data_IF_451024946288
#
_entry.id   IF_451024946288
#
_cell.length_a   1.000
_cell.length_b   1.000
_cell.length_c   1.000
_cell.angle_alpha   90.00
_cell.angle_beta   90.00
_cell.angle_gamma   90.00
#
_symmetry.space_group_name_H-M   'P 1'
#
loop_
_entity.id
_entity.type
_entity.pdbx_description
1 polymer ?
#
# COMPACT_ATOMS: atom_id res chain seq x y z
N UNK A 1 -44.09 29.51 -56.29
CA UNK A 1 -43.47 28.84 -55.01
C UNK A 1 -42.73 29.48 -54.03
N UNK A 2 -43.69 28.50 -52.99
CA UNK A 2 -43.43 29.51 -51.51
C UNK A 2 -42.51 28.23 -50.76
N UNK A 3 -41.43 28.91 -50.18
CA UNK A 3 -40.27 28.18 -49.69
C UNK A 3 -40.81 28.08 -48.15
N UNK A 4 -41.29 27.55 -47.40
CA UNK A 4 -41.80 27.46 -45.94
C UNK A 4 -39.78 27.32 -45.46
N UNK A 5 -39.82 27.97 -44.60
CA UNK A 5 -38.72 27.86 -43.65
C UNK A 5 -38.73 27.46 -42.80
N UNK A 6 -38.22 26.05 -42.02
CA UNK A 6 -38.44 25.19 -40.74
C UNK A 6 -37.64 25.71 -39.96
N UNK A 7 -38.29 26.31 -38.93
CA UNK A 7 -37.33 26.83 -37.82
C UNK A 7 -36.92 25.70 -37.26
N UNK A 8 -35.87 25.11 -36.88
CA UNK A 8 -35.75 23.97 -35.73
C UNK A 8 -35.39 25.05 -34.29
N UNK A 9 -36.29 24.84 -33.78
CA UNK A 9 -36.42 25.55 -32.53
C UNK A 9 -35.63 24.67 -31.38
N UNK A 10 -34.25 25.41 -31.07
CA UNK A 10 -33.29 24.18 -29.86
C UNK A 10 -33.76 24.10 -28.90
N UNK A 11 -34.58 23.13 -28.46
CA UNK A 11 -35.84 23.20 -27.24
C UNK A 11 -34.41 23.10 -26.20
N UNK A 12 -34.12 23.62 -24.97
CA UNK A 12 -33.25 23.16 -23.80
C UNK A 12 -33.22 21.47 -23.15
N UNK A 13 -34.79 21.96 -23.50
CA UNK A 13 -34.96 20.58 -22.43
C UNK A 13 -35.13 19.26 -23.52
N UNK A 14 -34.49 19.23 -24.95
CA UNK A 14 -34.24 18.02 -25.40
C UNK A 14 -32.77 17.81 -25.00
N UNK A 15 -31.97 18.68 -25.11
CA UNK A 15 -30.15 18.58 -24.72
C UNK A 15 -30.20 17.99 -23.11
N UNK A 16 -31.17 18.44 -22.46
CA UNK A 16 -31.43 17.96 -20.55
C UNK A 16 -31.45 16.44 -20.38
N UNK A 17 -32.87 16.15 -21.75
CA UNK A 17 -33.20 14.99 -22.20
C UNK A 17 -32.13 13.88 -22.14
N UNK A 18 -31.44 14.12 -22.99
CA UNK A 18 -30.40 13.61 -23.73
C UNK A 18 -28.82 12.82 -22.70
N UNK A 19 -28.84 14.13 -22.10
CA UNK A 19 -27.98 14.32 -21.13
C UNK A 19 -28.49 13.11 -19.73
N UNK A 20 -29.77 13.13 -19.13
CA UNK A 20 -30.50 12.48 -18.48
C UNK A 20 -30.21 10.68 -18.95
N UNK A 21 -30.51 10.82 -20.12
CA UNK A 21 -30.49 9.15 -20.52
C UNK A 21 -28.93 8.98 -20.98
N UNK A 22 -27.82 9.58 -20.79
CA UNK A 22 -26.92 9.21 -20.77
C UNK A 22 -26.02 9.06 -19.57
N UNK A 23 -26.77 9.19 -18.67
CA UNK A 23 -26.73 9.39 -17.14
C UNK A 23 -27.19 7.56 -16.99
N UNK A 24 -28.21 7.39 -17.37
CA UNK A 24 -29.24 6.36 -16.93
C UNK A 24 -28.39 5.13 -17.77
N UNK A 25 -28.07 5.15 -18.91
CA UNK A 25 -27.81 3.81 -19.70
C UNK A 25 -26.17 3.28 -19.25
N UNK A 26 -25.73 4.04 -18.38
CA UNK A 26 -23.83 3.83 -18.38
C UNK A 26 -23.68 3.43 -16.31
N UNK A 27 -23.74 2.73 -16.01
CA UNK A 27 -23.10 1.91 -14.99
C UNK A 27 -23.35 0.35 -15.34
N UNK A 28 -23.18 -0.29 -16.30
CA UNK A 28 -22.40 -1.48 -15.90
C UNK A 28 -21.40 -1.62 -14.86
N UNK A 29 -21.19 -2.24 -14.21
CA UNK A 29 -20.20 -2.39 -12.68
C UNK A 29 -18.94 -2.54 -12.89
N UNK A 30 -18.20 -1.97 -14.17
CA UNK A 30 -16.96 -1.91 -14.39
C UNK A 30 -16.49 -0.69 -13.55
N UNK A 31 -15.91 -2.03 -12.07
CA UNK A 31 -15.52 -1.19 -11.30
C UNK A 31 -14.26 0.32 -11.84
N UNK A 32 -15.16 1.82 -11.70
CA UNK A 32 -14.05 2.76 -12.05
C UNK A 32 -12.36 2.41 -11.59
N UNK A 33 -11.65 2.24 -12.46
CA UNK A 33 -10.37 1.90 -11.84
C UNK A 33 -9.92 3.19 -12.22
N UNK A 34 -9.97 3.89 -11.53
CA UNK A 34 -9.24 5.31 -11.10
C UNK A 34 -7.68 4.87 -11.24
N UNK A 35 -7.23 5.71 -12.31
CA UNK A 35 -5.33 5.51 -12.23
C UNK A 35 -4.69 5.79 -10.96
N UNK A 36 -4.63 5.47 -9.98
CA UNK A 36 -3.83 5.52 -9.09
C UNK A 36 -2.86 6.40 -9.59
N UNK A 37 -2.83 7.72 -9.22
CA UNK A 37 -1.73 8.97 -9.17
C UNK A 37 -0.60 8.32 -8.46
N UNK A 38 -0.37 7.04 -8.11
CA UNK A 38 1.06 7.12 -7.02
C UNK A 38 1.66 6.31 -7.53
N UNK A 39 2.70 6.28 -7.73
CA UNK A 39 3.80 4.92 -8.48
C UNK A 39 3.63 3.61 -7.16
N UNK A 40 4.33 2.60 -7.66
CA UNK A 40 4.11 1.29 -6.70
C UNK A 40 5.24 1.14 -6.39
N UNK A 41 4.78 0.72 -4.37
CA UNK A 41 5.75 0.82 -3.36
C UNK A 41 5.96 -0.83 -3.27
N UNK A 42 7.08 -1.16 -3.48
CA UNK A 42 7.64 -2.56 -2.68
C UNK A 42 8.35 -2.41 -1.20
N UNK A 43 7.76 -3.38 -0.37
CA UNK A 43 8.13 -3.23 1.34
C UNK A 43 8.76 -4.73 0.82
N UNK A 44 10.25 -4.91 1.71
CA UNK A 44 11.11 -5.73 1.76
C UNK A 44 11.15 -6.15 3.25
N UNK A 45 10.64 -6.89 3.53
CA UNK A 45 11.58 -7.65 5.08
C UNK A 45 12.35 -8.87 5.28
N UNK A 46 13.78 -8.44 6.24
CA UNK A 46 14.61 -9.01 5.86
C UNK A 46 15.15 -9.76 6.95
N UNK A 47 15.00 -10.75 7.15
CA UNK A 47 15.36 -11.95 8.33
C UNK A 47 16.97 -11.69 8.14
N UNK A 48 17.39 -10.83 9.10
CA UNK A 48 18.99 -10.88 9.65
C UNK A 48 19.44 -11.56 11.46
N UNK A 49 18.46 -12.37 11.66
CA UNK A 49 19.06 -12.77 12.82
C UNK A 49 20.43 -13.59 12.87
N UNK A 50 20.56 -13.87 13.70
CA UNK A 50 22.73 -14.35 13.76
C UNK A 50 22.17 -15.63 14.15
N UNK A 51 21.31 -16.21 14.69
CA UNK A 51 21.06 -17.40 14.99
C UNK A 51 20.68 -17.97 14.01
N UNK A 52 21.12 -19.04 13.32
CA UNK A 52 20.67 -19.82 12.49
C UNK A 52 19.40 -21.00 12.09
N UNK A 53 18.72 -20.75 13.22
CA UNK A 53 17.59 -21.48 13.46
C UNK A 53 16.50 -20.62 13.57
N UNK A 54 17.00 -18.80 14.04
CA UNK A 54 16.19 -18.09 13.93
C UNK A 54 14.58 -17.75 12.41
N UNK A 55 13.47 -18.51 12.91
CA UNK A 55 13.03 -18.27 11.49
C UNK A 55 12.07 -16.88 12.44
N UNK A 56 11.57 -15.98 11.42
CA UNK A 56 11.22 -14.66 11.65
C UNK A 56 9.39 -14.90 11.11
N UNK A 57 8.50 -15.34 11.87
CA UNK A 57 7.38 -14.77 11.26
C UNK A 57 6.70 -13.27 11.19
N UNK A 58 6.54 -12.99 9.87
CA UNK A 58 6.28 -12.10 9.34
C UNK A 58 4.45 -11.83 8.80
N UNK A 59 3.28 -11.27 9.78
CA UNK A 59 1.93 -10.95 9.51
C UNK A 59 2.28 -9.62 9.02
N UNK A 60 1.44 -8.95 7.93
CA UNK A 60 1.28 -7.72 7.11
C UNK A 60 -0.36 -7.12 6.28
N UNK A 61 -0.88 -5.99 7.25
CA UNK A 61 -1.63 -5.87 6.23
C UNK A 61 -2.81 -4.41 6.24
N UNK A 62 -3.32 -4.16 5.82
CA UNK A 62 -3.40 -3.09 5.37
C UNK A 62 -5.18 -2.92 5.26
N UNK A 63 -6.02 -2.89 6.38
CA UNK A 63 -8.02 -2.74 6.48
C UNK A 63 -8.16 -4.70 6.20
N UNK A 64 -8.33 -4.43 5.13
CA UNK A 64 -8.77 -6.35 4.86
C UNK A 64 -7.98 -6.70 4.43
N UNK A 65 -6.82 -5.53 3.28
CA UNK A 65 -5.96 -6.83 2.41
C UNK A 65 -5.24 -7.21 3.11
N UNK A 66 -4.55 -8.45 3.56
CA UNK A 66 -3.90 -9.10 4.35
C UNK A 66 -2.84 -9.83 3.69
N UNK A 67 -1.61 -9.88 3.78
CA UNK A 67 -0.72 -10.38 3.01
C UNK A 67 -0.40 -11.76 3.56
N UNK A 68 -0.88 -12.68 4.40
CA UNK A 68 -0.61 -13.48 5.40
C UNK A 68 0.13 -13.64 5.79
N UNK A 69 0.61 -14.87 6.44
CA UNK A 69 1.75 -15.42 7.78
C UNK A 69 2.56 -16.00 7.05
N UNK A 70 3.81 -15.59 6.75
CA UNK A 70 4.79 -16.38 5.98
C UNK A 70 6.38 -16.47 7.41
N UNK A 71 6.67 -17.39 7.26
CA UNK A 71 7.86 -17.80 7.98
C UNK A 71 8.70 -17.44 7.16
N UNK A 72 10.30 -16.58 7.35
CA UNK A 72 11.41 -16.01 6.72
C UNK A 72 12.83 -16.90 7.46
N UNK A 73 13.38 -17.57 6.80
CA UNK A 73 14.29 -18.15 7.12
C UNK A 73 15.32 -16.93 7.19
N UNK A 74 16.46 -17.16 7.91
CA UNK A 74 17.52 -16.20 8.16
C UNK A 74 18.59 -15.73 6.64
N UNK A 75 18.82 -14.67 6.48
CA UNK A 75 19.34 -14.22 5.57
C UNK A 75 18.53 -14.22 4.39
N UNK A 76 17.09 -14.69 3.97
CA UNK A 76 16.23 -14.54 3.31
C UNK A 76 15.27 -13.12 3.62
N UNK A 77 14.32 -12.91 2.82
CA UNK A 77 13.36 -11.66 2.34
C UNK A 77 11.89 -12.26 2.10
N UNK A 78 11.03 -11.44 3.30
CA UNK A 78 9.74 -11.65 2.67
C UNK A 78 9.43 -10.31 1.66
N UNK A 79 8.75 -10.07 0.68
CA UNK A 79 8.80 -8.69 0.05
C UNK A 79 7.10 -8.81 -0.62
N UNK A 80 6.65 -7.89 -0.63
CA UNK A 80 5.02 -7.33 -1.71
C UNK A 80 5.66 -5.66 -2.31
N UNK A 81 4.62 -6.05 -3.14
CA UNK A 81 4.09 -4.45 -4.19
C UNK A 81 2.98 -4.50 -3.74
N UNK A 82 2.44 -2.98 -3.66
CA UNK A 82 1.13 -2.35 -3.55
C UNK A 82 1.11 -1.05 -4.56
N UNK A 83 -0.20 -0.39 -4.46
CA UNK A 83 -0.16 1.02 -5.16
C UNK A 83 -0.88 1.55 -4.22
N UNK A 84 -0.44 2.88 -3.79
CA UNK A 84 -1.45 3.87 -2.44
C UNK A 84 -2.70 3.91 -3.20
N UNK A 85 -3.29 4.17 -2.56
CA UNK A 85 -4.87 5.11 -2.64
C UNK A 85 -4.94 6.32 -2.95
N UNK A 86 -5.34 7.21 -3.87
CA UNK A 86 -5.39 8.30 -3.91
C UNK A 86 -5.80 8.99 -2.88
N UNK A 87 -6.32 8.64 -1.86
CA UNK A 87 -6.69 9.19 -1.36
C UNK A 87 -5.91 9.57 -0.25
N UNK A 88 -4.37 8.78 -0.28
CA UNK A 88 -3.55 9.00 0.72
C UNK A 88 -3.49 8.61 2.36
N UNK A 89 -4.50 7.03 2.48
CA UNK A 89 -5.44 6.44 3.37
C UNK A 89 -4.43 5.17 3.66
N UNK A 90 -3.55 5.09 2.81
CA UNK A 90 -2.81 3.40 2.64
C UNK A 90 -1.80 3.22 3.61
N UNK A 91 -2.07 2.32 4.87
CA UNK A 91 -1.28 2.01 5.88
C UNK A 91 -1.12 0.68 5.53
N UNK A 92 0.42 0.36 5.89
CA UNK A 92 0.88 -1.30 5.95
C UNK A 92 1.11 -1.06 7.38
N UNK A 93 0.41 -2.08 8.30
CA UNK A 93 0.73 -2.64 9.62
C UNK A 93 1.77 -4.00 9.21
N UNK A 94 2.83 -4.08 9.93
CA UNK A 94 3.66 -5.71 9.88
C UNK A 94 4.01 -6.15 11.23
N UNK A 95 3.54 -6.74 11.73
CA UNK A 95 3.88 -8.01 13.15
C UNK A 95 4.81 -8.85 12.25
N UNK A 96 6.25 -9.13 13.52
CA UNK A 96 6.64 -9.39 13.39
C UNK A 96 7.27 -10.28 14.82
N UNK A 97 7.07 -12.15 14.50
CA UNK A 97 7.88 -11.98 15.87
C UNK A 97 8.24 -13.48 15.51
N UNK A 98 9.57 -13.66 16.29
CA UNK A 98 10.55 -15.11 16.58
C UNK A 98 10.17 -16.17 16.92
N UNK A 99 10.78 -17.70 17.25
CA UNK A 99 10.71 -18.74 17.48
C UNK A 99 10.72 -18.82 19.17
N UNK A 100 11.37 -17.29 19.58
CA UNK A 100 11.61 -17.55 21.19
C UNK A 100 10.88 -16.51 21.72
N UNK A 101 9.36 -15.70 21.57
CA UNK A 101 8.53 -15.30 21.65
C UNK A 101 8.68 -13.82 21.81
N UNK A 102 9.99 -13.40 20.92
CA UNK A 102 10.10 -11.80 20.93
C UNK A 102 9.16 -11.73 19.80
N UNK A 103 8.48 -10.25 19.75
CA UNK A 103 7.79 -9.59 19.06
C UNK A 103 7.79 -8.29 18.79
N UNK A 104 7.20 -7.80 17.72
CA UNK A 104 7.34 -6.46 17.10
C UNK A 104 5.88 -5.52 16.02
N UNK A 105 5.41 -4.74 16.55
CA UNK A 105 4.70 -4.24 15.42
C UNK A 105 5.03 -3.06 15.23
N UNK A 106 4.86 -2.58 13.76
CA UNK A 106 5.42 -1.06 13.12
C UNK A 106 4.35 -1.11 11.87
N UNK A 107 4.31 0.15 11.54
CA UNK A 107 3.91 0.49 10.29
C UNK A 107 5.26 0.78 9.36
N UNK A 108 5.27 -0.60 8.52
CA UNK A 108 6.05 -1.22 7.24
C UNK A 108 5.46 0.36 6.37
N UNK A 109 4.48 0.76 5.95
CA UNK A 109 4.23 2.08 5.05
C UNK A 109 2.62 2.77 6.00
N UNK A 110 3.10 4.24 5.34
CA UNK A 110 2.10 5.54 5.53
C UNK A 110 2.52 6.40 4.98
N UNK A 111 1.72 6.74 4.28
CA UNK A 111 1.43 8.06 3.60
C UNK A 111 2.16 9.35 4.31
N UNK A 112 1.45 9.04 5.34
CA UNK A 112 2.05 10.30 6.19
C UNK A 112 3.53 11.03 6.03
N UNK A 113 3.80 12.29 6.04
CA UNK A 113 5.04 13.07 5.69
C UNK A 113 6.13 12.72 6.93
N UNK A 114 5.54 12.25 8.22
CA UNK A 114 6.76 11.73 9.14
C UNK A 114 7.75 10.56 8.91
N UNK A 115 7.14 9.91 7.87
CA UNK A 115 8.25 8.89 7.03
C UNK A 115 9.62 9.63 5.90
N UNK A 116 8.92 11.09 5.77
CA UNK A 116 9.41 11.99 5.53
C UNK A 116 11.07 12.14 4.94
N UNK A 117 11.71 10.94 4.41
CA UNK A 117 12.82 11.07 3.45
C UNK A 117 12.38 10.88 1.90
N UNK A 118 12.50 11.49 0.94
CA UNK A 118 12.10 11.72 -0.38
C UNK A 118 12.93 10.21 -0.49
N UNK A 119 13.65 9.68 0.30
CA UNK A 119 14.64 8.25 -0.19
C UNK A 119 13.80 6.85 -0.35
N UNK A 120 12.09 6.60 0.25
CA UNK A 120 11.58 5.75 -0.04
C UNK A 120 10.42 5.83 -0.92
N UNK A 121 10.70 6.58 -2.51
CA UNK A 121 10.42 6.66 -3.53
C UNK A 121 9.17 5.62 -3.75
N UNK A 122 10.02 4.32 -4.15
CA UNK A 122 9.66 2.91 -4.93
C UNK A 122 9.80 1.53 -3.50
N UNK A 123 11.04 1.90 -3.32
CA UNK A 123 11.14 0.65 -2.27
C UNK A 123 11.55 0.82 -0.76
N UNK A 124 11.20 0.10 -0.38
CA UNK A 124 10.95 0.29 1.73
C UNK A 124 11.64 -0.88 2.25
N UNK A 125 12.92 -1.17 3.03
CA UNK A 125 13.60 -2.03 3.41
C UNK A 125 13.62 -2.57 4.89
N UNK A 126 12.89 -3.08 5.29
CA UNK A 126 13.03 -3.57 7.15
C UNK A 126 14.07 -5.07 7.20
N UNK A 127 14.50 -4.38 8.51
CA UNK A 127 15.98 -5.75 8.74
C UNK A 127 15.57 -6.19 9.85
N UNK A 128 14.93 -7.09 10.39
CA UNK A 128 14.47 -7.69 11.14
C UNK A 128 16.21 -8.46 12.68
N UNK A 129 16.50 -7.65 13.65
CA UNK A 129 17.94 -8.10 13.95
C UNK A 129 17.79 -8.51 15.40
N UNK A 130 18.50 -9.01 15.81
CA UNK A 130 18.77 -9.48 17.44
C UNK A 130 18.02 -8.58 18.59
N UNK A 131 18.41 -7.71 18.40
CA UNK A 131 17.66 -6.36 19.22
C UNK A 131 16.42 -5.52 18.55
N UNK A 132 16.15 -5.56 17.18
CA UNK A 132 14.89 -5.08 17.22
C UNK A 132 14.71 -5.29 15.91
N UNK A 133 13.95 -4.24 15.38
CA UNK A 133 13.46 -3.90 14.30
C UNK A 133 14.03 -2.20 13.54
N UNK A 134 14.66 -2.53 11.86
CA UNK A 134 15.27 -1.30 11.86
C UNK A 134 14.88 -0.90 10.54
N UNK A 135 14.42 -0.21 9.53
CA UNK A 135 14.57 0.49 8.58
C UNK A 135 16.09 0.69 8.05
N UNK A 136 15.84 0.33 6.72
CA UNK A 136 17.03 0.34 5.69
C UNK A 136 17.37 1.75 5.19
N UNK A 137 18.16 2.35 5.19
CA UNK A 137 18.12 3.51 4.17
C UNK A 137 19.55 3.84 3.31
N UNK A 138 18.73 3.28 2.37
CA UNK A 138 19.98 2.71 1.36
C UNK A 138 20.47 3.61 0.75
N UNK A 139 20.84 5.05 0.47
CA UNK A 139 21.19 5.86 0.35
C UNK A 139 22.91 6.58 1.52
N UNK A 140 22.06 6.27 2.44
CA UNK A 140 23.34 6.66 3.30
C UNK A 140 24.18 5.23 4.14
N UNK A 141 23.85 4.40 3.60
CA UNK A 141 24.20 3.00 4.12
C UNK A 141 24.02 3.11 5.64
N UNK A 142 22.66 3.24 6.48
CA UNK A 142 22.31 2.88 7.42
C UNK A 142 21.11 2.46 8.05
N UNK A 143 21.27 1.78 8.66
CA UNK A 143 20.26 0.99 9.46
C UNK A 143 19.71 1.84 10.62
N UNK A 144 18.58 2.49 10.46
CA UNK A 144 17.80 3.00 11.55
C UNK A 144 16.70 2.40 12.18
N UNK A 145 17.16 2.28 14.01
CA UNK A 145 16.99 1.61 14.91
C UNK A 145 15.12 2.21 14.82
N UNK A 146 14.12 1.39 14.66
CA UNK A 146 12.46 1.71 14.69
C UNK A 146 12.32 1.38 15.66
N UNK A 147 12.23 0.05 16.74
CA UNK A 147 11.44 -0.57 18.04
C UNK A 147 12.28 -1.81 18.35
N UNK A 148 12.30 -2.20 19.54
CA UNK A 148 12.91 -3.42 20.57
C UNK A 148 11.68 -4.42 20.40
N UNK A 149 12.40 -5.52 20.13
CA UNK A 149 11.56 -6.93 20.55
C UNK A 149 10.94 -6.49 21.92
N UNK A 150 9.25 -6.78 21.86
CA UNK A 150 8.67 -6.95 23.48
C UNK A 150 8.71 -8.76 23.69
N UNK A 151 8.32 -8.61 24.71
CA UNK A 151 7.87 -9.79 25.41
C UNK A 151 6.58 -10.78 25.11
N UNK A 152 6.29 -11.36 24.15
CA UNK A 152 4.73 -11.73 23.83
C UNK A 152 4.53 -12.88 22.33
N UNK A 153 3.55 -13.11 23.11
CA UNK A 153 2.78 -14.01 22.16
C UNK A 153 1.94 -13.39 21.33
N UNK A 154 2.34 -13.88 19.70
CA UNK A 154 0.87 -13.63 18.59
C UNK A 154 -0.47 -13.97 18.97
#
# INVERSE_FOLDING_TARGET
MVVTAITTTRSPLLLVLIIVTWALAGTSSSAWKFPSLWPYKHVHVINELTTYKGILHVHCWFGKDDRGHIDVAVGSEFTWRFKPNIWGTTKWTCELSTDDHRYASFDAYWEDNRQGKREYKHNIYWAAKEDGVYLRLVKQNVDQYWTKWSLGFI
#
